data_IF_229290393926
#
_entry.id   IF_229290393926
#
_cell.length_a   1.000
_cell.length_b   1.000
_cell.length_c   1.000
_cell.angle_alpha   90.00
_cell.angle_beta   90.00
_cell.angle_gamma   90.00
#
_symmetry.space_group_name_H-M   'P 1'
#
loop_
_entity.id
_entity.type
_entity.pdbx_description
1 polymer ?
#
# COMPACT_ATOMS: atom_id res chain seq x y z
N UNK A 1 -22.52 -10.84 -15.55
CA UNK A 1 -20.87 -11.81 -15.77
C UNK A 1 -19.69 -10.87 -16.53
N UNK A 2 -19.58 -10.36 -15.94
CA UNK A 2 -18.25 -8.99 -17.09
C UNK A 2 -16.70 -9.52 -16.80
N UNK A 3 -16.42 -9.97 -17.85
CA UNK A 3 -14.80 -9.57 -17.78
C UNK A 3 -14.46 -7.99 -17.71
N UNK A 4 -13.29 -7.82 -17.16
CA UNK A 4 -12.79 -6.84 -17.65
C UNK A 4 -11.61 -6.47 -16.35
N UNK A 5 -10.72 -7.56 -16.07
CA UNK A 5 -9.26 -7.61 -15.77
C UNK A 5 -8.09 -6.72 -16.58
N UNK A 6 -8.56 -6.07 -17.44
CA UNK A 6 -8.02 -5.66 -18.30
C UNK A 6 -7.60 -3.61 -17.92
N UNK A 7 -6.18 -4.02 -17.44
CA UNK A 7 -5.81 -2.32 -16.99
C UNK A 7 -4.41 -2.34 -16.07
N UNK A 8 -3.48 -3.20 -16.41
CA UNK A 8 -1.93 -2.42 -15.90
C UNK A 8 -1.83 -3.22 -14.52
N UNK A 9 -2.26 -3.75 -14.02
CA UNK A 9 -1.61 -4.55 -12.70
C UNK A 9 -0.93 -5.76 -12.44
N UNK A 10 -0.99 -6.89 -13.22
CA UNK A 10 -0.03 -7.74 -13.50
C UNK A 10 1.09 -7.68 -14.47
N UNK A 11 2.16 -7.44 -14.01
CA UNK A 11 3.89 -7.92 -14.80
C UNK A 11 3.90 -8.96 -14.32
N UNK A 12 3.48 -9.71 -13.53
CA UNK A 12 3.88 -11.19 -13.21
C UNK A 12 3.34 -12.38 -14.56
N UNK A 13 3.58 -11.86 -15.86
CA UNK A 13 4.36 -13.13 -16.73
C UNK A 13 3.44 -12.97 -17.99
N UNK A 14 3.82 -12.04 -19.23
CA UNK A 14 3.20 -11.94 -20.55
C UNK A 14 3.26 -13.69 -21.29
N UNK A 15 3.58 -14.44 -20.31
CA UNK A 15 3.80 -15.88 -21.01
C UNK A 15 1.75 -17.12 -21.06
N UNK A 16 1.24 -16.65 -19.88
CA UNK A 16 0.33 -17.80 -20.33
C UNK A 16 -0.79 -16.93 -21.48
N UNK A 17 -1.36 -15.98 -21.90
CA UNK A 17 -1.89 -15.26 -22.68
C UNK A 17 -1.63 -15.57 -24.15
N UNK A 18 -0.16 -15.95 -24.18
CA UNK A 18 0.84 -16.59 -25.43
C UNK A 18 0.65 -18.47 -25.75
N UNK A 19 -0.17 -18.43 -24.84
CA UNK A 19 -0.66 -20.05 -24.71
C UNK A 19 -2.60 -20.37 -25.19
N UNK A 20 -3.06 -19.23 -25.16
CA UNK A 20 -4.48 -19.29 -25.44
C UNK A 20 -5.00 -19.93 -24.42
N UNK A 21 -4.93 -20.16 -23.26
CA UNK A 21 -5.15 -20.48 -21.83
C UNK A 21 -5.70 -19.68 -20.96
N UNK A 22 -7.05 -18.97 -20.36
CA UNK A 22 -7.58 -18.15 -19.34
C UNK A 22 -6.63 -18.89 -18.21
N UNK A 23 -5.91 -17.62 -17.58
CA UNK A 23 -5.63 -17.66 -16.05
C UNK A 23 -6.90 -17.94 -14.97
N UNK A 24 -6.45 -18.94 -14.47
CA UNK A 24 -7.49 -19.02 -13.18
C UNK A 24 -8.00 -18.03 -12.17
N UNK A 25 -8.98 -18.09 -11.92
CA UNK A 25 -10.11 -17.27 -11.41
C UNK A 25 -9.30 -16.48 -9.74
N UNK A 26 -8.67 -15.34 -9.63
CA UNK A 26 -8.04 -15.19 -8.88
C UNK A 26 -9.22 -15.14 -7.46
N UNK A 27 -9.01 -15.78 -6.41
CA UNK A 27 -9.92 -15.41 -5.45
C UNK A 27 -9.05 -15.34 -4.29
N UNK A 28 -9.64 -14.39 -3.70
CA UNK A 28 -8.79 -13.70 -2.20
C UNK A 28 -9.22 -13.98 -0.86
N UNK A 29 -8.81 -15.01 -0.46
CA UNK A 29 -8.82 -16.02 0.77
C UNK A 29 -8.10 -15.82 1.72
N UNK A 30 -7.29 -14.79 1.89
CA UNK A 30 -6.34 -14.27 2.93
C UNK A 30 -6.12 -12.82 3.11
N UNK A 31 -6.11 -12.54 4.46
CA UNK A 31 -5.49 -10.98 4.43
C UNK A 31 -4.40 -10.37 3.35
N UNK A 32 -4.81 -9.33 2.45
CA UNK A 32 -4.07 -8.70 1.70
C UNK A 32 -3.47 -7.40 2.32
N UNK A 33 -2.38 -7.03 2.07
CA UNK A 33 -1.49 -5.59 1.93
C UNK A 33 -1.17 -4.70 0.72
N UNK A 34 -1.51 -3.41 0.35
CA UNK A 34 -0.92 -3.28 -0.76
C UNK A 34 -0.25 -1.99 -0.68
N UNK A 35 0.94 -1.85 -1.14
CA UNK A 35 1.46 -0.50 -1.51
C UNK A 35 1.77 -0.29 -2.60
N UNK A 36 1.69 1.22 -3.01
CA UNK A 36 1.95 1.72 -4.15
C UNK A 36 2.61 3.00 -4.21
N UNK A 37 3.04 3.13 -5.40
CA UNK A 37 3.94 4.71 -5.66
C UNK A 37 3.14 5.86 -6.11
N UNK A 38 3.05 7.10 -5.81
CA UNK A 38 2.59 8.10 -6.26
C UNK A 38 3.23 8.22 -7.30
N UNK A 39 4.29 8.09 -7.56
CA UNK A 39 5.15 7.79 -9.34
C UNK A 39 5.73 6.92 -9.69
N UNK A 40 5.49 6.68 -11.26
CA UNK A 40 5.85 5.31 -11.52
C UNK A 40 7.74 5.80 -11.42
N UNK A 41 8.56 4.35 -12.32
CA UNK A 41 9.97 4.13 -12.15
C UNK A 41 10.62 5.49 -12.59
N UNK A 42 10.05 6.61 -13.51
CA UNK A 42 10.55 7.45 -14.31
C UNK A 42 9.48 8.33 -13.18
N UNK A 43 9.39 9.24 -12.58
CA UNK A 43 8.67 9.92 -11.89
C UNK A 43 9.11 11.60 -12.74
N UNK A 44 7.66 11.69 -13.19
CA UNK A 44 6.89 12.93 -13.60
C UNK A 44 5.88 13.76 -12.87
N UNK A 45 6.50 14.87 -13.23
CA UNK A 45 5.65 15.84 -11.93
C UNK A 45 3.52 15.11 -13.00
N UNK A 46 2.38 15.64 -12.34
CA UNK A 46 1.10 15.47 -12.63
C UNK A 46 1.03 16.57 -13.50
N UNK A 47 0.57 16.48 -14.81
CA UNK A 47 -0.03 18.07 -15.42
C UNK A 47 -1.06 18.19 -15.35
N UNK A 48 -2.34 17.48 -14.21
CA UNK A 48 -3.72 17.75 -14.12
C UNK A 48 -3.34 16.88 -13.23
N UNK A 49 -4.57 16.49 -12.00
CA UNK A 49 -4.95 15.74 -10.91
C UNK A 49 -5.57 14.53 -11.75
N UNK A 50 -5.07 13.40 -11.16
CA UNK A 50 -5.00 12.02 -11.34
C UNK A 50 -5.86 11.39 -11.04
N UNK A 51 -7.11 10.66 -11.19
CA UNK A 51 -8.05 9.64 -10.71
C UNK A 51 -7.34 9.12 -9.42
N UNK A 52 -7.94 9.75 -8.39
CA UNK A 52 -7.50 9.67 -6.75
C UNK A 52 -8.08 7.77 -6.24
N UNK A 53 -8.69 7.23 -7.09
CA UNK A 53 -8.96 5.74 -6.71
C UNK A 53 -8.27 4.94 -7.44
N UNK A 54 -7.43 5.23 -8.42
CA UNK A 54 -6.63 4.44 -9.16
C UNK A 54 -5.87 2.86 -9.04
N UNK A 55 -5.57 3.51 -7.63
CA UNK A 55 -4.76 2.36 -6.95
C UNK A 55 -5.45 1.54 -5.75
N UNK A 56 -6.88 1.68 -5.65
CA UNK A 56 -7.49 0.98 -5.10
C UNK A 56 -8.17 -0.02 -5.63
N UNK A 57 -8.32 -0.54 -7.17
CA UNK A 57 -8.46 -1.48 -7.17
C UNK A 57 -8.61 -3.04 -6.84
N UNK A 58 -7.67 -3.44 -6.63
CA UNK A 58 -7.54 -4.35 -6.13
C UNK A 58 -8.04 -4.61 -4.11
N UNK A 59 -8.16 -3.13 -3.39
CA UNK A 59 -8.44 -3.00 -2.44
C UNK A 59 -9.81 -3.49 -2.33
N UNK A 60 -10.71 -2.92 -3.77
CA UNK A 60 -12.05 -3.01 -3.37
C UNK A 60 -12.22 -4.49 -3.71
N UNK A 61 -11.59 -5.07 -4.44
CA UNK A 61 -11.81 -6.57 -4.57
C UNK A 61 -11.76 -7.32 -3.23
N UNK A 62 -10.56 -7.28 -2.53
CA UNK A 62 -10.47 -8.43 -1.31
C UNK A 62 -11.67 -7.35 -0.54
N UNK A 63 -11.66 -5.99 -0.50
CA UNK A 63 -13.29 -5.77 0.63
C UNK A 63 -14.59 -6.80 0.43
N UNK A 64 -14.37 -6.63 -1.25
CA UNK A 64 -15.98 -7.61 -1.90
C UNK A 64 -15.84 -8.72 -1.31
N UNK A 65 -14.91 -9.06 -0.79
CA UNK A 65 -14.61 -10.81 -0.73
C UNK A 65 -14.37 -10.63 0.64
N UNK A 66 -14.68 -9.82 1.66
CA UNK A 66 -15.00 -9.97 3.12
C UNK A 66 -13.28 -10.00 3.51
N UNK A 67 -12.37 -10.02 2.61
CA UNK A 67 -10.96 -10.30 3.57
C UNK A 67 -10.21 -8.83 3.52
N UNK A 68 -9.62 -8.90 4.73
CA UNK A 68 -9.11 -8.09 5.29
C UNK A 68 -7.91 -7.12 4.56
N UNK A 69 -7.83 -6.26 4.09
CA UNK A 69 -7.04 -5.29 3.17
C UNK A 69 -6.81 -3.93 3.93
N UNK A 70 -5.42 -3.92 3.05
CA UNK A 70 -5.12 -1.95 3.62
C UNK A 70 -4.16 -1.82 2.26
N UNK A 71 -4.07 -0.64 1.34
CA UNK A 71 -3.97 -0.31 0.23
C UNK A 71 -3.22 1.18 1.43
N UNK A 72 -1.97 1.06 0.88
CA UNK A 72 -1.14 2.94 1.24
C UNK A 72 -0.41 2.73 -0.10
N UNK A 73 -0.42 4.26 -0.12
CA UNK A 73 0.03 5.22 -1.38
C UNK A 73 1.13 6.32 -0.69
N UNK A 74 2.15 6.29 -0.93
CA UNK A 74 2.77 7.21 -0.60
C UNK A 74 3.55 8.37 -0.80
N UNK A 75 3.15 8.98 0.20
CA UNK A 75 3.47 10.48 -1.09
C UNK A 75 5.54 10.62 -1.33
N UNK A 76 5.35 11.22 -2.43
CA UNK A 76 6.21 11.65 -3.21
C UNK A 76 7.24 10.42 -3.67
N UNK A 77 6.92 8.98 -3.26
CA UNK A 77 7.37 7.83 -3.49
C UNK A 77 7.23 7.47 -5.04
N UNK A 78 8.61 6.89 -5.75
CA UNK A 78 8.40 6.20 -7.07
C UNK A 78 8.73 4.61 -6.79
N UNK A 79 8.49 4.17 -8.25
CA UNK A 79 8.74 2.30 -8.16
C UNK A 79 10.08 1.89 -7.44
N UNK A 80 10.76 2.45 -6.92
CA UNK A 80 12.40 2.25 -6.08
C UNK A 80 12.06 2.35 -5.00
N UNK A 81 10.88 2.98 -4.31
CA UNK A 81 10.86 3.17 -2.71
C UNK A 81 11.16 1.78 -1.61
N UNK A 82 11.09 0.51 -2.34
CA UNK A 82 11.20 -0.28 -1.10
C UNK A 82 13.04 -1.24 -2.22
N UNK A 83 13.28 -0.41 -2.71
CA UNK A 83 14.74 -0.93 -3.31
C UNK A 83 16.04 -0.28 -3.05
N UNK A 84 16.79 -0.50 -1.93
CA UNK A 84 18.08 0.64 -1.52
C UNK A 84 19.10 0.69 -2.36
N UNK A 85 18.42 1.42 -3.24
CA UNK A 85 19.55 1.72 -4.60
C UNK A 85 20.14 3.25 -4.78
N UNK A 86 21.27 3.30 -4.68
CA UNK A 86 21.79 4.45 -4.13
C UNK A 86 22.11 5.75 -5.47
N UNK A 87 21.38 4.95 -6.13
CA UNK A 87 21.30 6.23 -7.78
C UNK A 87 19.66 6.16 -7.90
N UNK A 88 18.92 5.89 -7.32
CA UNK A 88 17.85 5.97 -7.95
C UNK A 88 16.75 7.02 -7.29
N UNK A 89 16.09 7.76 -8.23
CA UNK A 89 15.43 9.07 -7.65
C UNK A 89 14.25 8.79 -7.06
N UNK A 90 14.27 8.90 -6.04
CA UNK A 90 12.82 8.72 -5.12
C UNK A 90 13.26 10.04 -4.04
N UNK A 91 12.04 10.67 -3.75
CA UNK A 91 12.06 11.87 -3.46
C UNK A 91 11.61 12.03 -1.23
N UNK A 92 11.19 11.17 -1.44
CA UNK A 92 10.65 10.33 -0.08
C UNK A 92 12.18 9.90 0.88
N UNK A 93 12.56 9.50 -0.05
CA UNK A 93 14.20 8.72 0.96
C UNK A 93 15.06 9.87 1.18
N UNK A 94 15.23 11.09 0.83
CA UNK A 94 16.10 12.28 0.71
C UNK A 94 15.28 13.22 0.39
N UNK A 95 14.54 13.61 1.60
CA UNK A 95 13.92 15.09 1.91
C UNK A 95 15.41 15.81 2.11
N UNK A 96 16.07 16.14 2.82
CA UNK A 96 17.22 16.84 2.59
C UNK A 96 18.42 16.03 2.47
N UNK A 97 19.53 16.12 2.07
CA UNK A 97 21.18 16.22 1.87
C UNK A 97 21.89 16.93 3.32
N UNK A 98 22.15 16.43 3.89
CA UNK A 98 22.70 17.41 5.34
C UNK A 98 24.32 16.36 5.88
N UNK A 99 25.52 16.71 5.56
CA UNK A 99 26.60 16.36 5.64
C UNK A 99 27.05 15.10 4.79
N UNK A 100 26.62 15.05 3.68
CA UNK A 100 26.20 13.50 2.55
C UNK A 100 25.77 12.31 3.01
N UNK A 101 24.76 13.16 3.85
CA UNK A 101 23.28 11.90 4.40
C UNK A 101 22.22 11.70 4.10
N UNK A 102 21.02 11.37 4.09
CA UNK A 102 19.51 11.85 3.71
C UNK A 102 19.37 11.69 4.98
N UNK A 103 18.40 13.05 5.12
CA UNK A 103 17.70 13.22 6.73
C UNK A 103 16.62 13.79 6.20
N UNK A 104 15.56 12.89 6.80
CA UNK A 104 13.89 13.19 6.71
C UNK A 104 13.00 12.22 5.85
N UNK A 105 13.86 11.02 5.76
CA UNK A 105 13.05 10.51 4.74
C UNK A 105 11.90 9.78 5.52
N UNK A 106 10.92 9.59 4.74
CA UNK A 106 9.51 9.00 5.26
C UNK A 106 9.34 7.68 4.73
N UNK A 107 9.26 6.92 3.26
CA UNK A 107 8.69 6.58 2.82
C UNK A 107 9.50 4.75 3.55
N UNK A 108 10.62 4.34 3.12
CA UNK A 108 10.93 3.04 4.31
C UNK A 108 10.21 2.76 5.69
N UNK A 109 10.25 3.79 6.15
CA UNK A 109 9.62 3.90 7.36
C UNK A 109 7.75 4.22 7.55
N UNK A 110 7.48 4.15 6.66
CA UNK A 110 5.79 4.43 6.11
C UNK A 110 5.76 2.58 5.67
N UNK A 111 6.26 2.48 4.62
CA UNK A 111 6.66 0.94 4.23
C UNK A 111 6.73 -0.40 5.70
N UNK A 112 7.97 0.05 6.30
CA UNK A 112 8.09 -0.74 7.22
C UNK A 112 7.44 -0.95 8.67
N UNK A 113 6.65 0.53 8.84
CA UNK A 113 5.42 0.57 10.20
C UNK A 113 4.22 -0.57 9.37
N UNK A 114 3.83 0.05 8.53
CA UNK A 114 2.85 -0.93 7.82
C UNK A 114 2.77 -2.19 8.22
N UNK A 115 3.98 -2.22 7.15
CA UNK A 115 4.49 -3.96 7.00
C UNK A 115 3.97 -4.68 8.14
N UNK A 116 4.95 -4.05 9.50
CA UNK A 116 5.33 -5.02 11.08
C UNK A 116 4.47 -4.86 11.39
N UNK A 117 3.37 -4.01 11.64
CA UNK A 117 2.01 -4.19 12.14
C UNK A 117 0.86 -4.89 11.61
N UNK A 118 1.12 -4.98 10.05
CA UNK A 118 0.22 -5.93 9.54
C UNK A 118 0.43 -7.76 9.53
N UNK A 119 2.02 -7.62 9.43
CA UNK A 119 2.33 -8.98 10.02
C UNK A 119 2.17 -9.83 11.48
N UNK A 120 2.22 -8.68 12.53
CA UNK A 120 2.22 -9.04 13.89
C UNK A 120 0.31 -8.80 14.10
N UNK A 121 -0.40 -8.43 13.43
CA UNK A 121 -1.98 -8.31 13.33
C UNK A 121 -2.65 -9.91 12.96
N UNK A 122 -1.63 -10.13 11.67
CA UNK A 122 -2.36 -11.65 11.01
C UNK A 122 -1.16 -13.05 11.41
N UNK A 123 0.03 -12.97 11.99
CA UNK A 123 1.04 -13.89 11.72
C UNK A 123 0.99 -14.58 13.21
N UNK A 124 1.51 -13.55 14.21
CA UNK A 124 2.03 -13.32 15.68
C UNK A 124 0.63 -13.80 16.74
N UNK A 125 0.74 -14.74 17.32
CA UNK A 125 0.06 -15.50 18.34
C UNK A 125 -0.13 -14.30 19.57
N UNK A 126 -1.10 -14.63 20.79
CA UNK A 126 -0.99 -14.01 21.91
C UNK A 126 0.28 -14.54 22.55
N UNK A 127 0.88 -12.79 22.94
CA UNK A 127 2.20 -13.35 24.35
C UNK A 127 3.40 -13.14 22.90
N UNK A 128 3.27 -13.24 21.93
CA UNK A 128 4.41 -12.53 20.76
C UNK A 128 4.31 -11.17 21.03
N UNK A 129 6.22 -10.21 20.59
CA UNK A 129 6.20 -9.38 21.02
C UNK A 129 5.30 -8.68 19.52
N UNK A 130 4.65 -7.22 19.71
CA UNK A 130 3.99 -6.52 18.53
C UNK A 130 3.01 -7.09 18.63
N UNK A 131 2.34 -8.57 18.95
CA UNK A 131 0.97 -8.83 18.58
C UNK A 131 -0.26 -8.13 19.43
N UNK A 132 -0.02 -7.35 20.66
CA UNK A 132 -1.04 -7.09 21.75
C UNK A 132 -1.12 -5.42 20.64
N UNK A 133 -0.28 -5.00 20.00
CA UNK A 133 -0.29 -3.14 19.60
C UNK A 133 -1.14 -3.25 17.90
N UNK A 134 -0.46 -4.39 17.45
CA UNK A 134 -0.58 -4.29 16.00
C UNK A 134 -2.04 -3.54 15.72
N UNK A 135 -3.11 -3.87 16.01
CA UNK A 135 -4.58 -2.71 15.17
C UNK A 135 -4.24 -1.30 16.09
N UNK A 136 -3.45 -1.20 17.11
CA UNK A 136 -3.39 0.13 17.58
C UNK A 136 -2.81 1.03 16.32
N UNK A 137 -1.09 0.33 16.30
CA UNK A 137 -0.11 0.74 15.21
C UNK A 137 -0.52 1.02 13.63
N UNK A 138 -1.79 0.02 13.01
CA UNK A 138 -2.56 0.19 11.93
C UNK A 138 -2.99 1.05 11.89
N UNK A 139 -3.89 1.86 12.75
CA UNK A 139 -5.10 3.10 13.41
C UNK A 139 -4.03 3.66 14.10
N UNK A 140 -2.29 3.92 13.57
CA UNK A 140 -1.80 5.40 13.97
C UNK A 140 -1.90 6.58 13.07
N UNK A 141 -3.27 6.75 12.48
CA UNK A 141 -3.31 7.94 10.95
C UNK A 141 -2.37 9.33 11.78
N UNK A 142 -2.70 9.82 13.18
CA UNK A 142 -2.14 10.89 13.59
C UNK A 142 -0.81 10.89 13.37
N UNK A 143 -0.01 9.44 13.38
CA UNK A 143 1.35 9.83 13.01
C UNK A 143 1.67 9.93 11.58
N UNK A 144 0.89 8.79 10.77
CA UNK A 144 1.70 8.74 9.62
C UNK A 144 0.13 9.06 8.17
N UNK A 145 -0.81 9.45 8.27
CA UNK A 145 -1.69 9.77 7.45
C UNK A 145 -1.14 11.16 6.77
N UNK A 146 -0.15 12.25 6.91
CA UNK A 146 0.87 13.02 6.28
C UNK A 146 1.43 12.74 5.94
N UNK A 147 2.34 11.57 5.97
CA UNK A 147 3.14 10.85 5.15
C UNK A 147 2.70 10.27 3.62
N UNK A 148 1.48 9.97 3.61
CA UNK A 148 0.30 9.45 2.57
C UNK A 148 0.34 10.74 1.19
N UNK A 149 -0.51 9.67 -0.05
CA UNK A 149 -0.15 10.32 -1.32
C UNK A 149 -1.46 11.52 -0.69
N UNK A 150 -1.16 12.97 -1.52
CA UNK A 150 -2.14 13.93 -1.91
C UNK A 150 -2.73 13.99 -2.89
N UNK A 151 -2.38 12.85 -3.96
CA UNK A 151 -3.20 12.69 -5.09
C UNK A 151 -3.46 11.45 -5.34
N UNK A 152 -3.78 10.07 -4.56
CA UNK A 152 -4.37 9.09 -4.26
C UNK A 152 -4.74 8.66 -2.99
N UNK A 153 -5.74 8.01 -2.77
CA UNK A 153 -6.42 7.92 -1.55
C UNK A 153 -5.89 6.45 -1.33
N UNK A 154 -4.83 6.50 0.18
CA UNK A 154 -5.53 5.12 1.10
C UNK A 154 -6.04 4.74 1.63
N UNK A 155 -6.42 3.32 1.96
CA UNK A 155 -7.82 2.54 2.51
C UNK A 155 -6.97 1.78 3.12
N UNK A 156 -8.40 1.43 4.06
CA UNK A 156 -7.91 -0.22 4.75
C UNK A 156 -9.58 -0.17 5.10
N UNK A 157 -9.86 -1.94 5.14
CA UNK A 157 -10.59 -2.65 5.58
C UNK A 157 -10.27 -3.58 6.32
N UNK A 158 -10.44 -3.78 7.75
CA UNK A 158 -10.22 -5.15 8.38
C UNK A 158 -10.89 -4.84 9.53
N UNK A 159 -11.05 -6.48 10.67
CA UNK A 159 -11.71 -6.43 11.96
C UNK A 159 -10.31 -6.20 12.60
N UNK A 160 -10.50 -4.98 14.05
CA UNK A 160 -9.40 -5.50 14.71
C UNK A 160 -9.76 -6.91 15.62
N UNK A 161 -9.14 -6.50 16.80
CA UNK A 161 -9.11 -8.01 17.82
C UNK A 161 -10.71 -7.77 18.34
N UNK A 162 -10.63 -7.29 18.38
CA UNK A 162 -12.15 -6.57 19.15
C UNK A 162 -13.37 -7.23 18.29
N UNK A 163 -13.29 -7.49 16.97
CA UNK A 163 -14.31 -7.99 16.12
C UNK A 163 -15.16 -6.50 15.25
N UNK A 164 -14.16 -5.28 15.86
CA UNK A 164 -14.91 -3.98 15.32
C UNK A 164 -14.74 -4.02 13.83
N UNK A 165 -15.00 -3.41 12.58
CA UNK A 165 -14.67 -3.34 11.46
C UNK A 165 -14.27 -1.92 11.63
N UNK A 166 -12.48 -1.91 11.23
CA UNK A 166 -12.45 -0.52 10.50
C UNK A 166 -12.14 -0.64 9.43
N UNK A 167 -12.95 0.60 8.89
CA UNK A 167 -13.42 1.28 7.34
C UNK A 167 -13.02 2.48 7.38
N UNK A 168 -11.75 2.29 6.55
CA UNK A 168 -12.00 3.94 5.74
C UNK A 168 -10.91 3.86 4.54
N UNK A 169 -11.93 5.16 3.61
CA UNK A 169 -11.68 4.79 2.22
C UNK A 169 -10.91 6.02 1.38
N UNK A 170 -10.18 7.04 2.64
CA UNK A 170 -9.51 8.20 2.58
C UNK A 170 -8.76 8.04 4.13
N UNK A 171 -7.51 7.45 4.03
CA UNK A 171 -6.97 7.86 5.54
C UNK A 171 -6.11 9.01 5.57
N UNK A 172 -5.75 10.00 4.46
CA UNK A 172 -5.03 11.03 4.71
C UNK A 172 -6.44 12.11 5.14
N UNK A 173 -7.10 11.76 4.14
CA UNK A 173 -8.68 12.91 4.24
C UNK A 173 -9.30 12.31 5.92
N UNK A 174 -8.88 11.57 6.82
CA UNK A 174 -9.36 11.37 7.61
C UNK A 174 -10.71 10.05 7.90
N UNK A 175 -10.69 9.51 8.83
CA UNK A 175 -11.50 8.17 9.07
C UNK A 175 -12.39 8.65 10.66
#
# INVERSE_FOLDING_TARGET
MSNYLLGLGNLGGPLYTLTGRDYPAIVARVPAMSFSSEYGIAPAPFLAPPDPEAHKHSHAYWQSEGQPVYSIVIAGSSHVEWSQLPLAHATSWCAQVVDNECVGSWGLAVAEHYTVAWFDRWLKRPGEPGHADADARLLDDAAWAGRLSWHYRSARSFPDRGGRTRLCEDIRGGC
#
